data_IF_969692032102
#
_entry.id   IF_969692032102
#
_cell.length_a   1.000
_cell.length_b   1.000
_cell.length_c   1.000
_cell.angle_alpha   90.00
_cell.angle_beta   90.00
_cell.angle_gamma   90.00
#
_symmetry.space_group_name_H-M   'P 1'
#
loop_
_entity.id
_entity.type
_entity.pdbx_description
1 polymer ?
#
# COMPACT_ATOMS: atom_id res chain seq x y z
N UNK A 1 -11.49 -21.91 26.66
CA UNK A 1 -12.06 -20.70 25.26
C UNK A 1 -11.60 -19.28 25.07
N UNK A 2 -11.25 -18.87 26.54
CA UNK A 2 -10.65 -17.19 26.25
C UNK A 2 -9.40 -17.15 25.64
N UNK A 3 -8.27 -17.79 25.82
CA UNK A 3 -7.13 -18.06 25.46
C UNK A 3 -7.24 -18.58 23.17
N UNK A 4 -8.21 -19.31 23.55
CA UNK A 4 -8.04 -19.96 21.71
C UNK A 4 -9.16 -18.93 20.99
N UNK A 5 -9.94 -17.91 21.37
CA UNK A 5 -10.49 -17.07 20.90
C UNK A 5 -9.41 -15.80 20.74
N UNK A 6 -8.58 -15.51 22.00
CA UNK A 6 -7.16 -14.82 21.55
C UNK A 6 -5.72 -15.45 20.46
N UNK A 7 -5.71 -16.14 20.59
CA UNK A 7 -5.14 -17.01 19.18
C UNK A 7 -5.64 -16.70 17.81
N UNK A 8 -6.26 -17.31 17.78
CA UNK A 8 -7.47 -16.91 16.46
C UNK A 8 -7.91 -15.62 16.06
N UNK A 9 -7.87 -14.45 16.86
CA UNK A 9 -7.59 -13.01 16.73
C UNK A 9 -6.60 -12.79 16.49
N UNK A 10 -5.48 -12.88 16.93
CA UNK A 10 -4.19 -12.82 16.95
C UNK A 10 -3.67 -13.11 15.29
N UNK A 11 -4.08 -14.34 15.11
CA UNK A 11 -3.51 -15.21 13.42
C UNK A 11 -4.53 -13.95 12.63
N UNK A 12 -5.65 -14.07 12.68
CA UNK A 12 -6.79 -12.88 11.73
C UNK A 12 -5.87 -11.53 11.92
N UNK A 13 -5.21 -10.93 12.96
CA UNK A 13 -4.66 -9.20 12.70
C UNK A 13 -3.15 -9.96 12.07
N UNK A 14 -2.89 -10.56 12.24
CA UNK A 14 -1.38 -11.12 11.39
C UNK A 14 -1.50 -11.58 9.83
N UNK A 15 -2.80 -12.17 9.57
CA UNK A 15 -3.21 -12.50 8.29
C UNK A 15 -3.49 -11.28 7.10
N UNK A 16 -4.23 -10.63 7.86
CA UNK A 16 -4.83 -9.39 7.61
C UNK A 16 -3.52 -8.24 7.26
N UNK A 17 -2.32 -8.06 7.77
CA UNK A 17 -1.21 -7.26 7.62
C UNK A 17 -0.34 -7.71 6.21
N UNK A 18 -0.55 -9.19 5.78
CA UNK A 18 0.03 -9.81 4.48
C UNK A 18 -0.75 -9.06 3.24
N UNK A 19 -0.25 -8.27 2.36
CA UNK A 19 -0.62 -7.99 1.12
C UNK A 19 0.48 -7.70 0.41
N UNK A 20 0.16 -8.62 -0.39
CA UNK A 20 0.85 -9.44 -2.18
C UNK A 20 0.53 -8.40 -3.14
N UNK A 21 1.77 -7.41 -4.02
CA UNK A 21 1.97 -6.40 -4.63
C UNK A 21 2.41 -7.55 -5.94
N UNK A 22 1.55 -6.75 -6.95
CA UNK A 22 2.06 -7.15 -8.55
C UNK A 22 3.34 -6.48 -8.36
N UNK A 23 3.90 -6.97 -9.26
CA UNK A 23 4.99 -6.50 -10.06
C UNK A 23 4.94 -4.71 -10.86
N UNK A 24 3.61 -5.04 -11.53
CA UNK A 24 3.18 -3.68 -12.03
C UNK A 24 2.46 -2.80 -11.33
N UNK A 25 2.44 -3.10 -10.15
CA UNK A 25 1.66 -2.27 -9.57
C UNK A 25 2.71 -1.61 -8.43
N UNK A 26 2.08 -0.69 -7.37
CA UNK A 26 3.15 -0.49 -6.10
C UNK A 26 2.18 0.27 -5.30
N UNK A 27 2.43 0.15 -3.98
CA UNK A 27 1.27 0.48 -2.86
C UNK A 27 2.06 1.55 -2.49
N UNK A 28 1.08 2.84 -2.93
CA UNK A 28 1.30 3.79 -1.38
C UNK A 28 0.82 3.99 0.26
N UNK A 29 1.52 3.66 0.60
CA UNK A 29 1.18 3.37 2.18
C UNK A 29 1.50 4.71 3.47
N UNK A 30 -0.09 4.53 3.77
CA UNK A 30 -0.51 6.42 4.61
C UNK A 30 -0.21 5.41 6.17
N UNK A 31 0.92 6.21 6.68
CA UNK A 31 0.27 6.05 8.25
C UNK A 31 -0.25 6.88 8.93
N UNK A 32 -1.16 6.74 9.91
CA UNK A 32 -1.84 8.02 10.86
C UNK A 32 -2.23 8.77 9.62
N UNK A 33 -3.16 8.68 8.73
CA UNK A 33 -3.51 9.97 8.19
C UNK A 33 -2.55 10.45 7.13
N UNK A 34 -1.25 10.14 7.26
CA UNK A 34 -0.25 10.50 6.39
C UNK A 34 0.84 10.05 5.41
N UNK A 35 1.08 10.63 4.27
CA UNK A 35 1.92 9.64 3.29
C UNK A 35 3.21 9.30 4.23
N UNK A 36 3.49 7.92 4.10
CA UNK A 36 5.07 7.62 4.37
C UNK A 36 5.96 7.39 3.65
N UNK A 37 5.18 5.95 2.85
CA UNK A 37 5.88 5.74 1.48
C UNK A 37 5.59 4.94 0.47
N UNK A 38 6.18 4.91 -0.63
CA UNK A 38 5.94 3.57 -1.90
C UNK A 38 6.37 2.68 -1.65
N UNK A 39 5.98 1.30 -1.47
CA UNK A 39 6.92 -0.15 -1.52
C UNK A 39 6.55 -0.56 -2.64
N UNK A 40 7.37 -1.08 -2.97
CA UNK A 40 7.60 -2.00 -4.39
C UNK A 40 6.82 -3.51 -4.85
N UNK A 41 6.76 -3.47 -5.45
CA UNK A 41 6.42 -5.03 -5.85
C UNK A 41 7.04 -6.36 -5.08
N UNK A 42 5.57 -7.10 -4.55
CA UNK A 42 6.35 -8.19 -3.43
C UNK A 42 5.16 -8.44 -2.55
N UNK A 43 6.01 -8.84 -1.32
CA UNK A 43 5.53 -8.85 0.09
C UNK A 43 5.36 -7.67 0.70
N UNK A 44 4.20 -6.95 1.00
CA UNK A 44 4.21 -5.97 1.71
C UNK A 44 3.38 -6.00 3.07
N UNK A 45 4.42 -5.55 4.28
CA UNK A 45 3.45 -5.77 5.77
C UNK A 45 2.79 -4.77 5.86
N UNK A 46 1.50 -4.29 5.74
CA UNK A 46 0.89 -3.19 6.46
C UNK A 46 0.68 -3.83 7.94
N UNK A 47 1.04 -2.50 8.48
CA UNK A 47 0.22 -2.41 10.18
C UNK A 47 -1.43 -2.52 10.08
N UNK A 48 -1.95 -4.12 10.24
CA UNK A 48 -3.54 -3.64 10.43
C UNK A 48 -3.93 -2.51 11.31
N UNK A 49 -5.10 -1.61 11.13
CA UNK A 49 -5.51 -0.05 11.88
C UNK A 49 -4.93 0.91 11.58
N UNK A 50 -3.25 0.90 11.71
CA UNK A 50 -2.45 2.03 11.36
C UNK A 50 -2.33 2.64 10.05
N UNK A 51 -2.09 1.35 9.22
CA UNK A 51 -1.37 1.65 7.93
C UNK A 51 -2.27 1.29 7.10
N UNK A 52 -2.59 2.31 5.83
CA UNK A 52 -3.69 2.43 4.92
C UNK A 52 -2.81 2.04 3.57
N UNK A 53 -2.86 1.04 2.60
CA UNK A 53 -2.13 0.85 1.87
C UNK A 53 -3.38 1.17 0.22
N UNK A 54 -2.66 2.48 -0.43
CA UNK A 54 -3.18 2.47 -1.81
C UNK A 54 -2.41 1.75 -2.83
N UNK A 55 -3.25 0.70 -3.40
CA UNK A 55 -2.56 0.32 -4.72
C UNK A 55 -2.49 1.04 -5.97
N UNK A 56 -1.71 1.27 -6.65
CA UNK A 56 -1.72 1.60 -7.83
C UNK A 56 -1.27 1.12 -8.74
N UNK A 57 -1.84 0.75 -9.89
CA UNK A 57 -1.21 -0.07 -10.84
C UNK A 57 -0.89 0.85 -12.18
N UNK A 58 0.94 0.24 -12.28
CA UNK A 58 1.56 1.37 -13.02
C UNK A 58 1.15 1.02 -14.68
N UNK A 59 0.56 0.09 -14.91
CA UNK A 59 0.56 0.23 -16.45
C UNK A 59 -1.11 1.07 -17.04
N UNK A 60 -1.95 1.05 -16.02
CA UNK A 60 -3.04 2.08 -16.10
C UNK A 60 -3.02 3.83 -15.90
N UNK A 61 -2.14 3.74 -14.55
CA UNK A 61 -2.30 5.33 -14.26
C UNK A 61 -0.67 5.74 -14.78
N UNK A 62 0.06 5.12 -14.81
CA UNK A 62 1.25 5.67 -15.64
C UNK A 62 2.10 4.83 -16.65
N UNK A 63 1.61 4.87 -17.73
CA UNK A 63 1.91 4.02 -19.06
C UNK A 63 3.36 3.80 -18.97
N UNK A 64 3.94 4.90 -18.89
CA UNK A 64 5.23 5.59 -19.71
C UNK A 64 6.39 4.79 -18.40
N UNK A 65 6.01 4.15 -17.27
CA UNK A 65 6.87 3.59 -16.09
C UNK A 65 7.84 3.27 -16.43
N UNK A 66 8.01 2.21 -17.35
CA UNK A 66 9.20 2.25 -17.67
C UNK A 66 10.53 2.65 -18.21
N UNK A 67 10.02 3.87 -18.40
CA UNK A 67 11.18 5.20 -19.02
C UNK A 67 11.40 6.27 -17.81
N UNK A 68 10.99 6.18 -16.72
CA UNK A 68 11.33 6.82 -15.97
C UNK A 68 12.31 6.80 -14.45
N UNK A 69 12.80 7.72 -14.35
CA UNK A 69 14.26 7.24 -13.72
C UNK A 69 13.46 6.66 -11.76
N UNK A 70 13.66 6.04 -10.96
CA UNK A 70 12.80 5.89 -9.57
C UNK A 70 12.32 6.54 -9.16
N UNK A 71 12.78 8.28 -8.63
CA UNK A 71 12.58 8.87 -8.03
C UNK A 71 11.59 9.79 -8.52
N UNK A 72 11.52 9.50 -10.00
CA UNK A 72 10.40 10.67 -10.78
C UNK A 72 9.08 10.04 -10.58
N UNK A 73 9.09 8.49 -10.70
CA UNK A 73 8.41 7.48 -10.74
C UNK A 73 7.79 7.59 -9.24
N UNK A 74 8.49 7.82 -7.97
CA UNK A 74 7.84 7.84 -6.97
C UNK A 74 7.14 9.46 -6.25
N UNK A 75 7.71 10.64 -6.97
CA UNK A 75 6.82 11.69 -7.30
C UNK A 75 5.76 11.58 -7.84
N UNK A 76 5.42 11.10 -9.56
CA UNK A 76 4.02 10.93 -9.74
C UNK A 76 3.06 10.15 -9.02
N UNK A 77 3.81 8.82 -8.78
CA UNK A 77 3.00 8.22 -8.09
C UNK A 77 2.40 8.82 -6.67
N UNK A 78 3.28 9.39 -5.40
CA UNK A 78 2.95 10.09 -4.76
C UNK A 78 1.66 11.35 -4.88
N UNK A 79 1.62 12.16 -6.26
CA UNK A 79 1.09 13.04 -6.73
C UNK A 79 -0.14 12.17 -6.87
N UNK A 80 -0.19 11.36 -7.30
CA UNK A 80 -1.53 10.27 -7.89
C UNK A 80 -2.37 10.38 -6.59
N UNK A 81 -1.82 9.26 -5.85
CA UNK A 81 -2.12 8.89 -4.76
C UNK A 81 -2.56 10.18 -4.00
N UNK A 82 -2.15 11.45 -3.76
CA UNK A 82 -2.38 12.51 -2.81
C UNK A 82 -3.90 13.21 -3.59
N UNK A 83 -3.72 12.80 -4.46
CA UNK A 83 -4.33 13.61 -5.77
C UNK A 83 -6.16 12.49 -4.91
N UNK A 84 -5.99 11.20 -5.34
CA UNK A 84 -6.80 10.53 -5.55
C UNK A 84 -7.76 10.38 -3.86
N UNK A 85 -6.77 10.20 -3.14
CA UNK A 85 -7.24 11.06 -1.67
C UNK A 85 -7.71 11.81 -1.03
N UNK A 86 -8.03 13.24 -1.86
CA UNK A 86 -8.29 14.99 -1.84
C UNK A 86 -9.64 14.39 -2.21
N UNK A 87 -10.14 13.35 -3.26
CA UNK A 87 -11.28 13.56 -4.58
C UNK A 87 -11.88 12.48 -4.07
N UNK A 88 -11.56 11.43 -3.09
CA UNK A 88 -12.37 10.27 -2.57
C UNK A 88 -12.27 10.10 -0.91
N UNK A 89 -12.34 10.83 -0.32
CA UNK A 89 -12.21 10.99 1.21
C UNK A 89 -12.44 9.72 1.81
#
# INVERSE_FOLDING_TARGET
MGLLILIIVLIIILAASIRVVREFERIAVFRLGRFFKIVGPGLVLLIPLVDKGVKVNLKEKIPEWHTLAPHELEERIKRYVLYERRVNP
#
